data_IF_071246486989
#
_entry.id   IF_071246486989
#
_cell.length_a   1.000
_cell.length_b   1.000
_cell.length_c   1.000
_cell.angle_alpha   90.00
_cell.angle_beta   90.00
_cell.angle_gamma   90.00
#
_symmetry.space_group_name_H-M   'P 1'
#
loop_
_entity.id
_entity.type
_entity.pdbx_description
1 polymer ?
#
# COMPACT_ATOMS: atom_id res chain seq x y z
N UNK A 1 3.39 -45.94 -1.63
CA UNK A 1 4.43 -45.15 -1.67
C UNK A 1 4.14 -45.13 0.16
N UNK A 2 5.34 -45.24 1.06
CA UNK A 2 5.34 -45.72 2.60
C UNK A 2 5.12 -44.53 3.11
N UNK A 3 4.88 -44.14 4.40
CA UNK A 3 4.40 -43.55 5.22
C UNK A 3 5.93 -43.04 5.90
N UNK A 4 6.81 -43.71 5.89
CA UNK A 4 8.23 -43.68 6.54
C UNK A 4 8.86 -42.74 6.92
N UNK A 5 8.48 -41.29 5.62
CA UNK A 5 9.77 -40.88 5.97
C UNK A 5 9.42 -38.95 6.63
N UNK A 6 8.10 -39.04 7.40
CA UNK A 6 8.51 -37.69 7.82
C UNK A 6 9.02 -38.27 9.01
N UNK A 7 10.26 -38.32 8.89
CA UNK A 7 11.41 -37.89 9.78
C UNK A 7 11.54 -35.88 10.16
N UNK A 8 11.49 -35.83 11.48
CA UNK A 8 10.66 -34.38 11.78
C UNK A 8 12.22 -33.75 12.37
N UNK A 9 12.00 -33.44 11.48
CA UNK A 9 13.53 -32.27 11.06
C UNK A 9 13.12 -31.27 12.36
N UNK A 10 13.85 -31.43 13.34
CA UNK A 10 14.03 -30.22 14.58
C UNK A 10 14.67 -29.00 13.66
N UNK A 11 13.91 -28.05 14.56
CA UNK A 11 14.45 -26.83 13.72
C UNK A 11 16.22 -26.76 14.49
N UNK A 12 16.99 -26.27 13.18
CA UNK A 12 18.62 -25.92 13.25
C UNK A 12 18.66 -25.14 14.42
N UNK A 13 19.48 -25.98 15.54
CA UNK A 13 19.87 -25.11 17.32
C UNK A 13 20.41 -24.09 16.43
N UNK A 14 19.71 -22.62 16.73
CA UNK A 14 20.53 -21.12 16.72
C UNK A 14 19.62 -20.11 16.40
N UNK A 15 18.56 -20.41 15.97
CA UNK A 15 17.20 -19.38 15.70
C UNK A 15 17.12 -19.14 16.78
N UNK A 16 16.90 -17.72 17.47
CA UNK A 16 16.24 -17.37 18.31
C UNK A 16 15.01 -17.59 18.43
N UNK A 17 14.20 -18.63 19.62
CA UNK A 17 12.62 -18.79 19.13
C UNK A 17 11.79 -17.59 18.93
N UNK A 18 10.84 -17.62 18.02
CA UNK A 18 9.76 -16.32 18.19
C UNK A 18 9.22 -16.08 19.34
N UNK A 19 9.14 -14.78 19.77
CA UNK A 19 8.40 -14.94 21.11
C UNK A 19 7.65 -14.48 20.98
N UNK A 20 6.46 -14.25 21.72
CA UNK A 20 4.90 -14.29 22.32
C UNK A 20 4.68 -13.10 22.05
N UNK A 21 5.81 -12.31 21.94
CA UNK A 21 5.47 -10.32 21.87
C UNK A 21 5.98 -10.48 20.49
N UNK A 22 6.46 -10.81 19.67
CA UNK A 22 6.89 -10.78 18.42
C UNK A 22 5.58 -11.02 17.47
N UNK A 23 4.89 -12.31 18.05
CA UNK A 23 3.76 -12.47 17.32
C UNK A 23 2.94 -12.06 17.28
N UNK A 24 2.94 -10.97 18.32
CA UNK A 24 1.40 -10.09 19.15
C UNK A 24 1.66 -8.89 17.83
N UNK A 25 2.87 -8.34 17.64
CA UNK A 25 3.37 -7.18 16.97
C UNK A 25 2.97 -7.91 15.69
N UNK A 26 3.15 -8.75 14.59
CA UNK A 26 3.16 -9.32 13.43
C UNK A 26 1.90 -9.34 13.64
N UNK A 27 0.90 -9.89 14.21
CA UNK A 27 -0.37 -10.42 14.54
C UNK A 27 -1.06 -9.05 14.26
N UNK A 28 -0.98 -8.18 14.90
CA UNK A 28 -1.43 -6.60 15.13
C UNK A 28 -1.32 -5.80 13.99
N UNK A 29 0.54 -5.91 13.16
CA UNK A 29 0.60 -5.47 11.87
C UNK A 29 0.07 -5.88 10.76
N UNK A 30 -0.76 -7.45 11.01
CA UNK A 30 -1.51 -7.60 9.39
C UNK A 30 -2.73 -7.33 9.87
N UNK A 31 -3.75 -7.07 11.13
CA UNK A 31 -4.59 -6.96 11.24
C UNK A 31 -4.92 -5.11 10.94
N UNK A 32 -3.95 -4.31 10.86
CA UNK A 32 -3.88 -2.92 10.26
C UNK A 32 -3.11 -3.12 8.66
N UNK A 33 -3.07 -4.22 7.87
CA UNK A 33 -2.93 -4.24 6.30
C UNK A 33 -1.38 -4.05 6.30
N UNK A 34 -0.63 -3.30 6.94
CA UNK A 34 1.00 -3.42 7.17
C UNK A 34 1.58 -4.98 7.09
N UNK A 35 1.34 -5.61 6.66
CA UNK A 35 2.26 -7.30 6.66
C UNK A 35 3.84 -6.64 6.31
N UNK A 36 4.42 -6.33 7.63
CA UNK A 36 6.11 -6.14 7.63
C UNK A 36 6.47 -6.91 8.55
N UNK A 37 7.09 -8.44 8.08
CA UNK A 37 7.48 -9.06 8.93
C UNK A 37 8.55 -8.96 9.92
N UNK A 38 8.54 -8.61 10.82
CA UNK A 38 9.53 -7.64 11.68
C UNK A 38 11.27 -9.05 12.23
N UNK A 39 10.41 -10.30 11.53
CA UNK A 39 12.04 -11.06 11.72
C UNK A 39 12.77 -11.38 10.98
N UNK A 40 13.10 -9.89 10.02
CA UNK A 40 14.41 -9.55 9.35
C UNK A 40 14.76 -8.67 8.56
N UNK A 41 14.50 -7.75 9.30
CA UNK A 41 14.61 -6.36 8.59
C UNK A 41 15.99 -5.11 9.70
N UNK A 42 16.76 -5.06 9.54
CA UNK A 42 17.76 -3.99 9.64
C UNK A 42 17.22 -2.84 8.79
N UNK A 43 16.69 -1.99 9.84
CA UNK A 43 15.98 -0.62 9.25
C UNK A 43 16.98 0.03 8.18
N UNK A 44 16.96 -0.24 7.08
CA UNK A 44 17.41 0.97 6.24
C UNK A 44 16.45 2.26 6.03
N UNK A 45 17.11 3.22 6.45
CA UNK A 45 16.21 4.60 5.95
C UNK A 45 16.18 5.02 4.66
N UNK A 46 14.92 3.98 4.04
CA UNK A 46 14.18 4.16 2.74
C UNK A 46 13.24 5.55 3.29
N UNK A 47 13.27 6.82 2.51
CA UNK A 47 12.27 7.43 2.58
C UNK A 47 10.99 7.24 1.86
N UNK A 48 10.60 6.17 2.96
CA UNK A 48 8.97 6.07 2.14
C UNK A 48 7.80 7.03 2.23
N UNK A 49 7.21 7.65 1.97
CA UNK A 49 6.37 9.41 2.56
C UNK A 49 5.62 8.39 3.06
N UNK A 50 5.20 8.11 4.45
CA UNK A 50 4.44 7.44 5.18
C UNK A 50 2.70 7.92 4.95
N UNK A 51 2.70 9.05 4.15
CA UNK A 51 1.55 9.61 4.14
C UNK A 51 0.46 8.65 2.73
N UNK A 52 1.18 7.79 2.58
CA UNK A 52 1.20 6.80 1.61
C UNK A 52 -0.08 5.88 2.10
N UNK A 53 -0.08 5.36 3.30
CA UNK A 53 -1.09 4.19 4.31
C UNK A 53 -2.72 4.84 4.73
N UNK A 54 -2.61 5.60 4.33
CA UNK A 54 -4.30 5.89 4.24
C UNK A 54 -4.97 4.82 3.69
N UNK A 55 -5.85 3.78 4.23
CA UNK A 55 -6.89 3.37 3.91
C UNK A 55 -7.49 4.18 2.58
N UNK A 56 -7.22 3.87 0.92
CA UNK A 56 -8.40 4.75 -0.02
C UNK A 56 -9.74 4.06 -0.05
N UNK A 57 -10.86 5.03 -0.34
CA UNK A 57 -11.93 5.03 -0.09
C UNK A 57 -12.40 4.66 -1.67
N UNK A 58 -13.17 3.39 -2.09
CA UNK A 58 -13.75 3.92 -3.10
C UNK A 58 -14.73 4.78 -3.30
N UNK A 59 -15.22 5.06 -4.53
CA UNK A 59 -16.20 6.01 -4.36
C UNK A 59 -16.87 6.19 -6.42
N UNK A 60 -18.01 6.45 -5.99
CA UNK A 60 -19.08 6.08 -7.59
C UNK A 60 -19.23 7.94 -7.88
N UNK A 61 -18.69 8.33 -9.20
CA UNK A 61 -19.10 9.81 -9.65
C UNK A 61 -19.58 9.39 -10.96
N UNK A 62 -20.51 10.43 -11.30
CA UNK A 62 -21.13 10.63 -12.71
C UNK A 62 -20.01 11.72 -13.91
N UNK A 63 -19.95 10.71 -14.42
CA UNK A 63 -19.34 11.30 -15.67
C UNK A 63 -20.27 11.44 -16.85
N UNK A 64 -19.35 12.41 -17.92
CA UNK A 64 -20.13 12.55 -19.09
C UNK A 64 -19.54 11.27 -20.10
N UNK A 65 -20.16 10.80 -21.25
CA UNK A 65 -20.17 9.50 -22.01
C UNK A 65 -18.30 9.84 -22.53
N UNK A 66 -18.09 11.15 -22.71
CA UNK A 66 -16.50 11.73 -23.75
C UNK A 66 -15.73 11.35 -22.36
N UNK A 67 -15.90 11.88 -21.13
CA UNK A 67 -14.85 11.92 -20.42
C UNK A 67 -14.59 10.31 -19.99
N UNK A 68 -14.90 9.35 -20.08
CA UNK A 68 -15.19 8.46 -19.87
C UNK A 68 -14.53 7.49 -21.22
N UNK A 69 -14.51 7.89 -22.33
CA UNK A 69 -14.04 7.19 -23.20
C UNK A 69 -12.40 7.88 -23.72
N UNK A 70 -12.71 8.87 -22.91
CA UNK A 70 -11.32 9.90 -23.24
C UNK A 70 -10.32 8.68 -21.84
N UNK A 71 -10.68 8.81 -20.85
CA UNK A 71 -10.18 8.01 -19.43
C UNK A 71 -9.47 6.98 -19.94
N UNK A 72 -10.66 5.98 -20.64
CA UNK A 72 -10.01 4.41 -21.61
C UNK A 72 -9.41 4.07 -22.18
N UNK A 73 -9.16 5.72 -23.43
CA UNK A 73 -8.23 5.91 -24.16
C UNK A 73 -6.38 5.84 -23.80
N UNK A 74 -7.01 6.86 -22.71
CA UNK A 74 -5.58 7.13 -21.24
C UNK A 74 -5.04 6.33 -20.98
N UNK A 75 -5.86 5.05 -20.33
CA UNK A 75 -5.48 3.92 -19.76
C UNK A 75 -4.92 2.80 -20.09
N UNK A 76 -5.68 2.60 -21.65
CA UNK A 76 -4.53 2.08 -22.89
C UNK A 76 -3.33 2.64 -23.27
N UNK A 77 -3.60 3.21 -23.52
CA UNK A 77 -1.93 4.24 -23.96
C UNK A 77 -1.03 4.50 -23.25
N UNK A 78 -1.28 4.68 -21.84
CA UNK A 78 -0.57 4.83 -20.86
C UNK A 78 0.40 3.48 -20.09
N UNK A 79 -1.17 2.44 -20.25
CA UNK A 79 -0.61 1.16 -19.28
C UNK A 79 -1.30 1.73 -17.83
N UNK A 80 -1.58 2.74 -17.45
CA UNK A 80 -1.95 3.13 -15.59
C UNK A 80 -3.11 2.87 -15.47
N UNK A 81 -3.61 2.55 -14.71
CA UNK A 81 -4.93 2.31 -14.35
C UNK A 81 -6.30 3.90 -14.20
N UNK A 82 -6.98 3.77 -14.61
CA UNK A 82 -8.37 5.04 -14.63
C UNK A 82 -8.04 5.64 -12.97
N UNK A 83 -8.26 4.85 -11.96
CA UNK A 83 -8.35 5.54 -10.61
C UNK A 83 -6.66 6.51 -10.33
N UNK A 84 -5.79 5.51 -10.86
CA UNK A 84 -4.24 6.56 -11.14
C UNK A 84 -4.06 7.86 -11.60
N UNK A 85 -4.96 7.66 -13.33
CA UNK A 85 -4.89 8.36 -13.46
C UNK A 85 -5.79 9.72 -13.07
N UNK A 86 -6.92 9.30 -12.44
CA UNK A 86 -7.88 10.24 -11.79
C UNK A 86 -6.83 10.89 -10.38
N UNK A 87 -6.28 10.21 -10.08
CA UNK A 87 -5.59 10.74 -8.73
C UNK A 87 -4.56 11.23 -9.07
N UNK A 88 -3.99 11.44 -10.14
CA UNK A 88 -2.84 12.56 -10.68
C UNK A 88 -3.53 13.68 -11.48
N UNK A 89 -4.39 13.77 -12.06
CA UNK A 89 -5.86 14.77 -12.58
C UNK A 89 -5.51 15.44 -11.44
N UNK A 90 -6.49 15.11 -10.03
CA UNK A 90 -6.61 15.68 -9.02
C UNK A 90 -5.76 16.80 -8.17
N UNK A 91 -4.82 16.15 -8.14
CA UNK A 91 -2.73 16.24 -7.37
C UNK A 91 -2.86 17.69 -8.44
N UNK A 92 -2.91 17.66 -9.68
CA UNK A 92 -2.62 18.55 -10.26
C UNK A 92 -3.41 19.75 -10.25
N UNK A 93 -4.99 19.64 -10.08
CA UNK A 93 -5.88 20.37 -10.19
C UNK A 93 -6.11 21.16 -8.99
N UNK A 94 -5.28 20.44 -7.92
CA UNK A 94 -5.40 20.78 -6.72
C UNK A 94 -3.80 21.83 -6.06
N UNK A 95 -3.03 21.82 -6.91
CA UNK A 95 -1.92 22.43 -6.75
C UNK A 95 -1.99 23.69 -6.63
N UNK A 96 -2.61 24.47 -7.49
CA UNK A 96 -3.16 26.15 -7.09
C UNK A 96 -4.06 26.74 -6.24
N UNK A 97 -5.36 25.51 -5.90
CA UNK A 97 -6.60 25.39 -4.59
C UNK A 97 -5.65 25.75 -3.02
N UNK A 98 -4.76 24.73 -2.68
CA UNK A 98 -3.53 24.90 -1.57
C UNK A 98 -3.13 26.58 -1.83
N UNK A 99 -2.45 26.95 -2.50
CA UNK A 99 -2.11 28.20 -2.83
C UNK A 99 -3.30 29.38 -2.37
N UNK A 100 -4.41 29.35 -2.38
CA UNK A 100 -5.40 30.05 -2.35
C UNK A 100 -5.86 29.78 -1.07
N UNK A 101 -6.14 29.09 -0.40
CA UNK A 101 -6.42 28.82 0.85
C UNK A 101 -5.34 29.16 1.35
N UNK A 102 -4.25 28.55 1.93
CA UNK A 102 -2.92 29.39 2.79
C UNK A 102 -2.91 30.90 2.53
N UNK A 103 -3.00 31.60 1.29
CA UNK A 103 -3.20 32.90 1.53
C UNK A 103 -4.77 33.69 2.21
N UNK A 104 -5.66 32.69 2.49
CA UNK A 104 -6.77 33.59 3.24
C UNK A 104 -6.77 33.28 4.70
N UNK A 105 -5.60 32.53 5.05
CA UNK A 105 -5.08 32.51 6.57
C UNK A 105 -4.37 33.00 7.35
N UNK A 106 -3.94 33.91 6.37
CA UNK A 106 -2.98 35.08 6.74
C UNK A 106 -3.61 36.62 7.42
#
# INVERSE_FOLDING_TARGET
>A
MALTDLKKKSQPPGKPGFTADEFIDDANDYAMGMPRIVSLRQPMPEEVDDTTRLPMRHATFTLSQEAIDALNELSQATGEPKSKLIRKLILQASKPVKRNINKRKK
#
